data_IF_397824025813
#
_entry.id   IF_397824025813
#
_cell.length_a   1.000
_cell.length_b   1.000
_cell.length_c   1.000
_cell.angle_alpha   90.00
_cell.angle_beta   90.00
_cell.angle_gamma   90.00
#
_symmetry.space_group_name_H-M   'P 1'
#
loop_
_entity.id
_entity.type
_entity.pdbx_description
1 polymer ?
#
# COMPACT_ATOMS: atom_id res chain seq x y z
N UNK A 1 -5.79 -12.09 8.38
CA UNK A 1 -5.11 -13.08 8.78
C UNK A 1 -5.47 -13.83 10.33
N UNK A 2 -6.58 -14.22 10.58
CA UNK A 2 -6.65 -14.59 12.05
C UNK A 2 -5.71 -15.58 12.53
N UNK A 3 -4.80 -15.27 13.88
CA UNK A 3 -4.06 -16.26 14.49
C UNK A 3 -5.26 -17.42 15.18
N UNK A 4 -4.66 -18.44 14.59
CA UNK A 4 -6.15 -19.71 15.22
C UNK A 4 -5.46 -19.79 16.65
N UNK A 5 -6.72 -20.64 17.63
CA UNK A 5 -6.17 -21.43 18.79
C UNK A 5 -4.99 -22.71 18.72
N UNK A 6 -4.47 -22.51 19.51
CA UNK A 6 -3.34 -23.58 19.65
C UNK A 6 -3.30 -23.70 20.49
N UNK A 7 -2.70 -25.29 20.84
CA UNK A 7 -1.86 -25.92 22.33
C UNK A 7 -1.07 -27.07 21.91
N UNK A 8 0.44 -26.81 22.34
CA UNK A 8 1.48 -27.51 22.34
C UNK A 8 1.48 -28.80 23.45
N UNK A 9 1.81 -29.84 23.18
CA UNK A 9 2.67 -31.04 23.70
C UNK A 9 3.92 -31.78 23.59
N UNK A 10 4.07 -32.22 24.56
CA UNK A 10 5.55 -32.98 23.92
C UNK A 10 5.70 -34.37 24.94
N UNK A 11 6.21 -35.17 24.29
CA UNK A 11 6.63 -36.71 24.81
C UNK A 11 8.28 -36.52 24.97
N UNK A 12 9.23 -37.84 25.34
CA UNK A 12 10.64 -37.74 25.01
C UNK A 12 11.00 -37.51 23.57
N UNK A 13 10.61 -37.70 22.58
CA UNK A 13 11.22 -37.80 21.51
C UNK A 13 9.86 -37.03 20.52
N UNK A 14 8.69 -36.65 20.11
CA UNK A 14 7.85 -36.08 19.88
C UNK A 14 7.05 -34.36 20.40
N UNK A 15 7.06 -33.84 19.25
CA UNK A 15 6.15 -32.47 20.09
C UNK A 15 5.33 -32.57 18.95
N UNK A 16 3.80 -32.11 19.37
CA UNK A 16 2.65 -32.00 19.17
C UNK A 16 2.08 -30.73 18.89
N UNK A 17 1.35 -30.25 17.91
CA UNK A 17 1.08 -29.01 18.10
C UNK A 17 -0.23 -29.22 17.63
N UNK A 18 -0.94 -28.97 18.14
CA UNK A 18 -2.97 -28.64 18.08
C UNK A 18 -3.36 -27.59 17.40
N UNK A 19 -3.68 -27.25 15.83
CA UNK A 19 -4.09 -25.87 15.70
C UNK A 19 -5.68 -25.70 15.68
N UNK A 20 -6.32 -25.51 16.24
CA UNK A 20 -7.78 -25.24 15.59
C UNK A 20 -8.29 -23.85 14.89
N UNK A 21 -8.82 -24.04 13.60
CA UNK A 21 -8.96 -23.57 12.57
C UNK A 21 -10.33 -24.23 11.30
N UNK A 22 -11.10 -24.22 11.98
CA UNK A 22 -12.53 -24.88 11.48
C UNK A 22 -12.83 -24.33 9.73
N UNK A 23 -12.34 -22.58 9.68
CA UNK A 23 -12.82 -22.23 8.39
C UNK A 23 -11.78 -22.20 7.33
N UNK A 24 -11.14 -23.17 7.13
CA UNK A 24 -9.58 -23.64 6.71
C UNK A 24 -9.97 -24.34 5.66
N UNK A 25 -8.96 -23.71 4.24
CA UNK A 25 -9.41 -24.82 2.91
C UNK A 25 -8.18 -25.66 3.49
N UNK A 26 -8.33 -27.01 3.43
CA UNK A 26 -7.35 -28.10 3.53
C UNK A 26 -6.46 -28.29 2.63
N UNK A 27 -6.79 -27.82 1.00
CA UNK A 27 -5.71 -27.61 -0.25
C UNK A 27 -5.10 -26.89 -0.41
N UNK A 28 -5.31 -25.47 0.16
CA UNK A 28 -4.08 -24.66 0.61
C UNK A 28 -3.67 -24.35 1.94
N UNK A 29 -3.61 -25.52 2.51
CA UNK A 29 -2.88 -25.22 3.70
C UNK A 29 -1.36 -25.76 3.70
N UNK A 30 -0.47 -24.70 4.06
CA UNK A 30 1.02 -24.68 4.19
C UNK A 30 1.44 -24.94 5.72
N UNK A 31 2.32 -25.66 5.80
CA UNK A 31 3.27 -26.08 6.82
C UNK A 31 4.54 -26.09 6.76
N UNK A 32 5.12 -25.37 7.61
CA UNK A 32 6.86 -25.28 7.17
C UNK A 32 7.33 -25.10 8.32
N UNK A 33 8.64 -25.64 8.44
CA UNK A 33 9.13 -26.19 9.85
C UNK A 33 10.80 -25.53 9.60
N UNK A 34 11.45 -24.75 10.08
CA UNK A 34 12.92 -24.38 10.51
C UNK A 34 13.20 -24.57 11.85
N UNK A 35 13.97 -25.64 11.95
CA UNK A 35 14.59 -25.61 13.18
C UNK A 35 13.88 -25.19 14.33
N UNK A 36 13.78 -24.20 15.14
CA UNK A 36 12.70 -23.94 16.07
C UNK A 36 12.13 -22.98 15.79
N UNK A 37 11.82 -22.68 14.36
CA UNK A 37 10.70 -21.84 13.64
C UNK A 37 9.50 -23.17 13.25
N UNK A 38 8.33 -22.93 13.33
CA UNK A 38 6.93 -23.18 12.58
C UNK A 38 6.07 -22.47 12.45
N UNK A 39 5.76 -22.39 11.19
CA UNK A 39 4.30 -22.14 10.51
C UNK A 39 3.94 -22.76 9.81
N UNK A 40 2.05 -22.15 9.79
CA UNK A 40 1.27 -22.70 9.68
C UNK A 40 0.30 -21.52 8.85
N UNK A 41 0.02 -21.86 7.57
CA UNK A 41 -0.85 -20.50 7.15
C UNK A 41 -2.36 -21.67 6.05
N UNK A 42 -3.12 -21.06 6.37
CA UNK A 42 -4.33 -21.62 5.88
C UNK A 42 -5.54 -20.66 5.59
N UNK A 43 -5.87 -19.93 4.57
CA UNK A 43 -6.84 -18.98 4.96
C UNK A 43 -7.99 -19.19 5.58
N UNK A 44 -8.38 -18.16 6.55
CA UNK A 44 -8.10 -17.45 6.80
C UNK A 44 -7.22 -16.81 7.85
N UNK A 45 -6.52 -17.97 8.41
CA UNK A 45 -5.39 -18.34 9.63
C UNK A 45 -4.04 -18.53 9.28
N UNK A 46 -3.09 -18.04 10.18
CA UNK A 46 -1.93 -17.64 10.12
C UNK A 46 -1.44 -17.87 11.71
N UNK A 47 -0.41 -18.62 11.67
CA UNK A 47 0.34 -18.89 12.93
C UNK A 47 2.06 -18.84 12.76
N UNK A 48 2.43 -18.36 13.29
CA UNK A 48 4.16 -18.09 13.26
C UNK A 48 4.62 -18.58 14.77
N UNK A 49 5.42 -20.34 15.06
CA UNK A 49 5.89 -20.06 16.21
C UNK A 49 7.59 -20.15 16.39
N UNK A 50 8.11 -19.42 17.57
CA UNK A 50 9.37 -20.26 17.79
C UNK A 50 9.49 -21.32 19.29
N UNK A 51 9.72 -22.00 18.90
CA UNK A 51 9.84 -22.85 20.16
C UNK A 51 10.57 -23.07 20.97
N UNK A 52 11.15 -23.21 21.75
CA UNK A 52 12.29 -23.81 22.92
C UNK A 52 13.23 -24.43 22.73
N UNK A 53 13.01 -24.82 21.45
CA UNK A 53 14.10 -26.28 21.27
C UNK A 53 13.76 -26.95 19.68
N UNK A 54 14.71 -27.83 18.72
CA UNK A 54 14.50 -27.66 17.49
C UNK A 54 13.71 -28.72 17.08
N UNK A 55 13.08 -28.90 16.69
CA UNK A 55 12.09 -29.69 15.66
C UNK A 55 12.71 -29.87 14.17
N UNK A 56 12.31 -31.35 13.75
CA UNK A 56 12.58 -31.57 12.47
C UNK A 56 11.33 -32.07 11.69
N UNK A 57 10.86 -32.09 10.27
CA UNK A 57 10.14 -32.17 8.96
C UNK A 57 11.08 -33.93 8.58
N UNK A 58 10.93 -34.83 8.97
CA UNK A 58 11.33 -35.89 8.49
C UNK A 58 10.30 -36.93 8.45
N UNK A 59 10.24 -37.69 7.39
CA UNK A 59 9.45 -38.83 6.82
C UNK A 59 8.49 -39.31 7.64
N UNK A 60 8.72 -39.33 9.49
CA UNK A 60 7.95 -39.37 10.54
C UNK A 60 7.16 -38.42 11.12
N UNK A 61 6.85 -36.94 10.20
CA UNK A 61 6.00 -36.03 10.48
C UNK A 61 4.65 -36.20 10.44
N UNK A 62 3.76 -35.81 11.29
CA UNK A 62 2.55 -36.94 10.78
C UNK A 62 1.65 -34.79 10.89
N UNK A 63 0.64 -34.91 9.75
CA UNK A 63 -0.59 -34.28 9.73
C UNK A 63 -1.69 -34.80 10.03
N UNK A 64 -2.61 -34.38 10.57
CA UNK A 64 -4.18 -34.94 10.62
C UNK A 64 -4.87 -33.64 10.78
N UNK A 65 -6.62 -33.95 9.93
CA UNK A 65 -7.62 -32.74 10.34
C UNK A 65 -8.87 -33.43 10.54
N UNK A 66 -9.21 -33.03 11.70
CA UNK A 66 -10.26 -33.79 12.19
C UNK A 66 -11.49 -32.52 11.59
N UNK A 67 -12.63 -33.30 10.61
CA UNK A 67 -13.58 -32.21 10.30
C UNK A 67 -14.58 -32.12 11.08
N UNK A 68 -14.84 -32.88 12.49
CA UNK A 68 -15.83 -32.85 13.27
C UNK A 68 -15.59 -31.45 14.18
N UNK A 69 -14.39 -31.24 14.38
CA UNK A 69 -13.85 -30.32 15.44
C UNK A 69 -13.13 -29.00 14.81
N UNK A 70 -12.71 -29.19 13.60
CA UNK A 70 -11.65 -27.83 12.96
C UNK A 70 -10.51 -28.12 13.43
N UNK A 71 -9.72 -29.27 14.38
CA UNK A 71 -8.54 -29.18 14.60
C UNK A 71 -7.90 -29.77 13.81
N UNK A 72 -6.50 -29.43 13.30
CA UNK A 72 -5.12 -29.98 12.77
C UNK A 72 -4.56 -30.44 14.02
N UNK A 73 -4.06 -31.23 13.94
CA UNK A 73 -3.27 -32.17 15.15
C UNK A 73 -1.73 -32.60 14.13
N UNK A 74 -0.72 -32.29 14.50
CA UNK A 74 0.86 -32.34 13.88
C UNK A 74 1.85 -32.54 14.97
N UNK A 75 2.43 -33.80 14.28
CA UNK A 75 3.50 -34.30 14.66
C UNK A 75 5.10 -34.18 14.22
N UNK A 76 5.35 -33.69 15.08
CA UNK A 76 6.99 -33.64 14.56
C UNK A 76 8.23 -34.19 15.59
N UNK A 77 9.08 -34.76 14.52
CA UNK A 77 10.50 -35.29 15.75
C UNK A 77 11.21 -33.57 16.06
N UNK A 78 11.60 -34.12 17.93
CA UNK A 78 12.88 -33.49 18.02
C UNK A 78 14.12 -33.71 17.68
N UNK A 79 14.94 -32.65 17.71
CA UNK A 79 16.26 -32.94 17.22
C UNK A 79 17.34 -33.89 17.63
N UNK A 80 17.02 -33.27 19.64
CA UNK A 80 17.51 -34.28 20.38
C UNK A 80 16.53 -34.78 21.25
N UNK A 81 16.48 -36.60 20.86
CA UNK A 81 15.14 -36.84 21.87
C UNK A 81 15.90 -37.35 23.64
N UNK A 82 15.03 -36.74 24.22
CA UNK A 82 15.07 -36.43 25.41
C UNK A 82 14.99 -35.54 26.00
N UNK A 83 15.12 -33.97 25.33
CA UNK A 83 15.28 -32.90 25.00
C UNK A 83 13.77 -32.63 26.09
N UNK A 84 13.66 -31.50 27.20
CA UNK A 84 12.00 -31.77 27.65
C UNK A 84 11.96 -29.94 27.27
N UNK A 85 11.10 -29.09 26.03
CA UNK A 85 10.81 -27.89 26.07
C UNK A 85 10.38 -27.05 27.11
N UNK A 86 11.01 -26.06 27.68
CA UNK A 86 10.04 -25.45 28.91
C UNK A 86 9.29 -24.84 28.14
N UNK A 87 8.31 -24.53 29.02
CA UNK A 87 7.21 -23.22 28.73
C UNK A 87 6.26 -22.96 27.49
N UNK A 88 5.87 -24.15 27.08
CA UNK A 88 5.09 -24.79 26.14
C UNK A 88 3.82 -24.47 26.44
N UNK A 89 3.48 -23.93 27.82
CA UNK A 89 1.99 -23.54 27.95
C UNK A 89 1.99 -22.00 27.76
N UNK A 90 3.34 -21.35 27.92
CA UNK A 90 3.15 -20.07 26.92
C UNK A 90 3.07 -19.70 26.33
N UNK A 91 2.02 -19.16 25.53
CA UNK A 91 1.33 -19.29 24.21
C UNK A 91 2.34 -17.86 23.81
N UNK A 92 1.64 -16.67 24.59
CA UNK A 92 2.90 -15.82 24.28
C UNK A 92 4.31 -15.60 23.96
N UNK A 93 4.51 -16.76 24.33
CA UNK A 93 6.39 -16.50 24.29
C UNK A 93 6.45 -17.67 23.27
N UNK A 94 6.18 -18.11 22.34
CA UNK A 94 5.71 -19.71 21.68
C UNK A 94 5.48 -18.89 20.76
N UNK A 95 4.60 -17.58 20.27
CA UNK A 95 4.46 -16.60 19.27
C UNK A 95 5.94 -16.25 18.79
N UNK A 96 6.44 -16.82 17.34
CA UNK A 96 7.67 -15.90 17.34
C UNK A 96 7.86 -14.38 17.66
N UNK A 97 8.42 -13.88 18.66
CA UNK A 97 8.64 -12.27 18.64
C UNK A 97 8.62 -11.92 16.93
N UNK A 98 7.67 -10.60 16.44
CA UNK A 98 8.19 -10.62 15.40
C UNK A 98 9.41 -9.98 15.46
N UNK A 99 10.58 -10.94 15.14
CA UNK A 99 11.87 -10.34 14.87
C UNK A 99 12.07 -9.36 14.11
N UNK A 100 11.69 -8.45 13.89
CA UNK A 100 12.27 -7.45 13.29
C UNK A 100 13.57 -6.89 13.65
N UNK A 101 14.55 -6.96 12.66
CA UNK A 101 15.88 -6.28 12.97
C UNK A 101 15.37 -5.34 13.08
N UNK A 102 16.29 -4.61 14.46
CA UNK A 102 16.16 -3.31 14.73
C UNK A 102 16.64 -2.37 13.75
N UNK A 103 16.60 -1.86 12.74
CA UNK A 103 16.94 -1.21 11.73
C UNK A 103 17.21 -0.11 11.74
N UNK A 104 17.02 0.71 13.38
CA UNK A 104 17.32 2.16 14.13
C UNK A 104 18.27 2.13 14.90
N UNK A 105 19.51 1.24 15.53
CA UNK A 105 19.86 0.79 16.22
C UNK A 105 20.90 1.92 17.20
N UNK A 106 21.50 2.72 15.76
CA UNK A 106 22.28 3.78 16.00
C UNK A 106 22.21 5.56 15.71
N UNK A 107 20.74 5.34 15.57
CA UNK A 107 20.26 6.94 15.44
C UNK A 107 20.66 7.83 16.94
N UNK A 108 21.86 8.84 16.69
CA UNK A 108 22.47 9.53 17.51
C UNK A 108 21.62 9.65 18.58
N UNK A 109 21.15 9.17 19.87
CA UNK A 109 20.36 9.72 20.94
C UNK A 109 21.30 11.24 21.83
N UNK A 110 21.38 12.58 21.63
CA UNK A 110 21.71 12.79 22.64
C UNK A 110 20.35 13.69 23.36
N UNK A 111 20.56 13.54 24.58
CA UNK A 111 20.40 13.89 25.83
C UNK A 111 20.54 15.56 25.67
N UNK A 112 19.54 16.46 25.17
CA UNK A 112 19.55 17.98 25.69
C UNK A 112 20.37 18.51 24.54
N UNK A 113 19.65 18.72 22.98
CA UNK A 113 19.98 20.59 22.80
C UNK A 113 19.60 20.06 20.79
N UNK A 114 18.00 20.56 21.03
CA UNK A 114 17.79 21.05 19.79
C UNK A 114 18.46 21.75 18.67
N UNK A 115 19.50 21.48 18.31
CA UNK A 115 20.05 22.75 17.24
C UNK A 115 19.56 22.14 16.17
N UNK A 116 19.35 23.55 15.07
CA UNK A 116 19.39 23.10 13.54
C UNK A 116 21.28 23.13 13.49
N UNK A 117 21.25 21.96 12.55
CA UNK A 117 23.08 22.07 12.20
C UNK A 117 22.94 22.49 10.99
N UNK A 118 24.56 23.19 10.37
CA UNK A 118 24.36 23.90 9.12
C UNK A 118 24.54 22.54 8.21
N UNK A 119 24.00 23.31 6.73
CA UNK A 119 23.95 22.16 5.13
C UNK A 119 25.22 21.28 5.19
N UNK A 120 24.78 20.33 5.21
CA UNK A 120 25.39 19.31 4.64
C UNK A 120 24.22 18.10 3.41
N UNK A 121 24.62 18.38 2.22
CA UNK A 121 23.79 17.53 1.12
C UNK A 121 24.36 15.98 1.33
N UNK A 122 23.53 15.55 0.99
CA UNK A 122 23.38 13.66 1.30
C UNK A 122 24.19 12.74 1.94
N UNK A 123 24.07 12.52 3.26
CA UNK A 123 24.93 11.64 3.57
C UNK A 123 25.19 10.07 2.81
N UNK A 124 25.77 9.94 2.25
CA UNK A 124 26.46 8.90 1.85
C UNK A 124 27.16 8.26 3.48
N UNK A 125 26.42 7.06 3.63
CA UNK A 125 26.49 6.58 4.67
C UNK A 125 28.19 5.82 4.71
N UNK A 126 29.55 6.98 4.89
CA UNK A 126 30.65 6.64 5.18
C UNK A 126 30.76 5.83 6.65
N UNK A 127 30.82 4.45 6.64
CA UNK A 127 30.88 3.56 7.24
C UNK A 127 32.21 3.78 8.28
N UNK A 128 32.50 4.82 8.69
CA UNK A 128 33.76 5.04 9.44
C UNK A 128 34.19 4.04 10.60
N UNK A 129 35.21 2.82 10.28
CA UNK A 129 35.07 2.31 10.86
C UNK A 129 35.14 0.26 10.25
N UNK A 130 35.94 0.13 9.29
CA UNK A 130 36.83 -0.99 9.00
C UNK A 130 38.20 -0.94 8.41
N UNK A 131 39.28 -0.78 9.12
CA UNK A 131 40.98 -0.90 8.28
C UNK A 131 40.89 -2.18 7.86
N UNK A 132 40.31 -2.49 6.20
CA UNK A 132 40.70 -3.51 5.49
C UNK A 132 41.07 -3.04 4.35
N UNK A 133 42.11 -2.96 3.34
CA UNK A 133 41.70 -2.80 2.38
C UNK A 133 41.32 -3.79 1.51
N UNK A 134 39.85 -3.68 0.72
CA UNK A 134 39.42 -4.23 -0.53
C UNK A 134 38.81 -3.26 -1.14
N UNK A 135 39.20 -3.06 -2.26
CA UNK A 135 38.87 -1.93 -3.24
C UNK A 135 37.43 -2.37 -4.09
N UNK A 136 36.31 -2.29 -3.28
CA UNK A 136 34.90 -2.51 -3.44
C UNK A 136 34.13 -1.17 -3.22
N UNK A 137 34.19 -0.29 -3.54
CA UNK A 137 33.02 1.40 -3.54
C UNK A 137 31.69 1.03 -3.80
N UNK A 138 31.10 0.29 -2.81
CA UNK A 138 30.14 0.33 -2.30
C UNK A 138 29.51 0.93 -1.64
N UNK A 139 28.79 2.72 -2.38
CA UNK A 139 28.40 3.69 -1.23
C UNK A 139 26.83 3.16 -1.06
N UNK A 140 26.74 2.51 0.23
CA UNK A 140 25.52 2.67 0.40
C UNK A 140 24.76 4.06 0.76
N UNK A 141 23.79 4.40 0.53
CA UNK A 141 22.38 5.44 1.02
C UNK A 141 21.93 5.43 2.28
N UNK A 142 21.34 6.47 2.70
CA UNK A 142 20.69 6.36 4.13
C UNK A 142 19.23 6.31 3.60
N UNK A 143 18.24 5.39 4.38
CA UNK A 143 16.95 5.65 4.03
C UNK A 143 16.37 5.83 6.17
N UNK A 144 15.00 5.84 5.51
CA UNK A 144 14.07 5.88 6.60
C UNK A 144 13.60 7.64 7.31
N UNK A 145 13.47 7.94 8.24
CA UNK A 145 13.23 8.54 9.19
C UNK A 145 14.17 9.63 9.07
N UNK A 146 14.26 10.46 8.23
CA UNK A 146 15.08 12.17 8.35
C UNK A 146 16.57 10.94 7.41
N UNK A 147 16.31 10.14 7.14
CA UNK A 147 17.63 9.58 6.05
C UNK A 147 18.50 9.25 7.17
N UNK A 148 18.39 8.94 8.27
CA UNK A 148 19.49 8.53 8.84
C UNK A 148 19.47 7.04 9.38
N UNK A 149 18.73 5.93 9.02
CA UNK A 149 19.06 4.51 8.60
C UNK A 149 19.93 4.15 7.51
N UNK A 150 21.05 3.47 7.83
CA UNK A 150 22.35 3.26 7.04
C UNK A 150 22.95 1.85 7.43
N UNK A 151 21.98 0.95 7.51
CA UNK A 151 21.78 -0.56 7.69
C UNK A 151 22.01 -0.99 6.30
N UNK A 152 22.37 -2.31 5.86
CA UNK A 152 22.17 -2.87 4.26
C UNK A 152 20.69 -3.15 4.77
N UNK A 153 19.69 -2.98 3.89
CA UNK A 153 18.70 -3.33 3.73
C UNK A 153 18.83 -4.77 3.08
N UNK A 154 18.97 -5.52 2.19
CA UNK A 154 19.59 -6.88 2.42
C UNK A 154 18.23 -7.58 2.21
N UNK A 155 17.71 -8.52 2.41
CA UNK A 155 16.58 -9.54 2.07
C UNK A 155 15.26 -8.61 2.48
N UNK A 156 15.20 -7.70 3.57
CA UNK A 156 14.12 -7.32 3.93
C UNK A 156 13.05 -7.15 2.50
N UNK A 157 13.47 -6.85 1.56
CA UNK A 157 12.45 -6.43 0.30
C UNK A 157 12.34 -7.10 0.15
N UNK A 158 12.92 -8.66 0.08
CA UNK A 158 12.31 -10.54 -0.24
C UNK A 158 11.05 -10.65 1.07
N UNK A 159 11.40 -10.57 2.07
CA UNK A 159 10.88 -10.59 3.36
C UNK A 159 9.86 -9.63 3.54
N UNK A 160 9.31 -8.86 2.78
CA UNK A 160 8.57 -7.86 2.74
C UNK A 160 8.26 -7.01 1.67
N UNK A 161 7.63 -8.58 -0.15
CA UNK A 161 7.43 -7.79 -0.96
C UNK A 161 6.57 -6.86 -1.40
N UNK A 162 5.72 -6.66 -0.47
CA UNK A 162 4.18 -5.85 -1.05
C UNK A 162 4.19 -4.69 -0.02
N UNK A 163 5.31 -4.48 0.71
CA UNK A 163 5.35 -3.35 1.31
C UNK A 163 6.25 -2.06 0.88
N UNK A 164 7.30 -2.50 0.43
CA UNK A 164 8.18 -1.30 -0.80
C UNK A 164 8.01 -1.69 -2.10
N UNK A 165 8.27 -0.58 -3.02
CA UNK A 165 8.38 -0.40 -4.41
C UNK A 165 9.75 -0.19 -4.82
N UNK A 166 10.46 0.45 -4.05
CA UNK A 166 11.77 0.30 -4.06
C UNK A 166 12.44 -0.79 -3.36
N UNK A 167 13.28 -1.67 -4.15
CA UNK A 167 13.41 -2.98 -3.51
C UNK A 167 14.85 -2.83 -2.80
N UNK A 168 15.88 -1.78 -3.41
CA UNK A 168 16.96 -1.69 -2.67
C UNK A 168 17.28 -0.54 -2.85
N UNK A 169 16.68 0.49 -1.25
CA UNK A 169 16.86 1.78 -0.72
C UNK A 169 17.99 2.19 -0.78
N UNK A 170 19.00 0.92 -0.14
CA UNK A 170 20.80 1.35 0.20
C UNK A 170 21.64 1.78 -1.31
N UNK A 171 20.97 1.32 -2.15
CA UNK A 171 21.78 1.24 -3.22
C UNK A 171 21.35 1.99 -4.42
N UNK A 172 20.24 2.65 -4.09
CA UNK A 172 19.70 3.79 -5.06
C UNK A 172 19.74 5.08 -4.14
N UNK A 173 20.72 5.92 -4.72
CA UNK A 173 20.79 7.60 -4.51
C UNK A 173 19.76 8.11 -3.97
N UNK A 174 19.85 9.15 -3.36
CA UNK A 174 18.41 9.80 -2.48
C UNK A 174 17.97 10.69 -3.54
N UNK A 175 18.75 11.75 -4.69
CA UNK A 175 18.42 12.49 -5.51
C UNK A 175 17.88 11.47 -6.95
N UNK A 176 17.81 10.40 -6.45
CA UNK A 176 17.28 9.58 -7.79
C UNK A 176 15.78 8.53 -7.58
N UNK A 177 15.74 8.78 -6.40
CA UNK A 177 14.55 7.90 -6.17
C UNK A 177 12.92 8.28 -6.50
N UNK A 178 13.26 10.11 -6.67
CA UNK A 178 11.73 10.89 -7.11
C UNK A 178 11.71 10.33 -8.51
N UNK A 179 12.22 10.67 -9.30
CA UNK A 179 12.80 10.29 -10.78
C UNK A 179 12.32 8.50 -11.20
N UNK A 180 12.88 7.44 -10.60
CA UNK A 180 12.19 6.35 -10.64
C UNK A 180 11.11 6.22 -10.14
N UNK A 181 10.46 6.92 -9.34
CA UNK A 181 9.42 7.09 -8.53
C UNK A 181 8.30 6.99 -10.03
N UNK A 182 8.76 8.57 -9.81
CA UNK A 182 7.80 8.63 -11.73
C UNK A 182 7.66 7.83 -12.89
N UNK A 183 9.08 7.90 -13.40
CA UNK A 183 9.04 6.36 -14.26
C UNK A 183 7.85 5.39 -13.96
N UNK A 184 8.29 5.16 -12.46
CA UNK A 184 7.55 3.76 -12.32
C UNK A 184 6.15 4.27 -12.59
N UNK A 185 5.52 5.05 -11.76
CA UNK A 185 4.27 5.86 -11.84
C UNK A 185 3.43 5.75 -13.18
N UNK A 186 4.29 6.29 -13.88
CA UNK A 186 3.89 6.55 -15.72
C UNK A 186 3.56 5.12 -16.22
N UNK A 187 4.48 4.36 -15.91
CA UNK A 187 3.99 2.75 -16.50
C UNK A 187 2.89 1.86 -15.59
N UNK A 188 2.94 2.54 -14.70
CA UNK A 188 1.40 2.04 -13.72
C UNK A 188 0.05 2.79 -13.92
N UNK A 189 0.61 3.82 -14.14
CA UNK A 189 -1.00 4.41 -15.00
C UNK A 189 -1.96 4.21 -15.98
N UNK A 190 -2.96 4.21 -15.51
CA UNK A 190 -4.00 3.31 -16.42
C UNK A 190 -5.16 4.15 -17.37
N UNK A 191 -4.76 4.97 -18.50
CA UNK A 191 -6.01 5.51 -18.99
C UNK A 191 -7.19 5.28 -18.44
N UNK A 192 -7.51 3.67 -19.29
CA UNK A 192 -8.97 3.78 -19.09
C UNK A 192 -9.73 3.30 -17.55
N UNK A 193 -8.93 2.93 -16.97
CA UNK A 193 -9.72 3.28 -15.19
C UNK A 193 -9.50 4.56 -14.61
N UNK A 194 -8.70 5.23 -15.08
CA UNK A 194 -8.99 7.02 -15.14
C UNK A 194 -10.12 7.48 -15.86
N UNK A 195 -10.40 6.94 -17.15
CA UNK A 195 -11.56 7.57 -17.85
C UNK A 195 -12.65 6.85 -17.27
N UNK A 196 -13.02 5.36 -16.90
CA UNK A 196 -13.80 4.81 -16.46
C UNK A 196 -14.06 5.30 -14.92
N UNK A 197 -13.24 6.01 -14.43
CA UNK A 197 -14.04 6.47 -13.11
C UNK A 197 -13.98 8.04 -13.33
N UNK A 198 -13.65 8.81 -14.37
CA UNK A 198 -13.91 10.39 -14.88
C UNK A 198 -15.36 10.62 -15.19
N UNK A 199 -15.91 9.34 -15.70
CA UNK A 199 -17.37 9.36 -16.52
C UNK A 199 -18.50 8.48 -15.36
N UNK A 200 -18.19 8.12 -14.24
CA UNK A 200 -19.02 7.08 -13.53
C UNK A 200 -19.17 7.87 -12.24
N UNK A 201 -19.81 9.23 -12.54
CA UNK A 201 -19.77 10.22 -11.70
C UNK A 201 -21.12 9.08 -10.64
N UNK A 202 -22.23 8.88 -10.57
CA UNK A 202 -22.69 8.04 -9.98
C UNK A 202 -21.57 6.80 -8.62
N UNK A 203 -20.76 6.52 -9.06
CA UNK A 203 -20.10 5.38 -8.06
C UNK A 203 -19.09 6.65 -7.32
N UNK A 204 -18.96 7.22 -7.84
CA UNK A 204 -18.03 8.96 -6.76
C UNK A 204 -18.91 9.83 -6.10
N UNK A 205 -20.24 9.65 -6.46
CA UNK A 205 -20.48 10.60 -5.55
C UNK A 205 -20.66 10.03 -4.48
N UNK A 206 -20.45 9.13 -3.46
CA UNK A 206 -20.86 8.88 -2.56
C UNK A 206 -19.37 9.35 -1.70
N UNK A 207 -18.10 9.37 -2.26
CA UNK A 207 -16.99 9.54 -1.60
C UNK A 207 -16.40 10.69 -2.11
N UNK A 208 -16.80 11.40 -3.35
CA UNK A 208 -16.48 12.88 -3.37
C UNK A 208 -17.78 13.69 -2.37
N UNK A 209 -18.56 13.17 -2.32
CA UNK A 209 -19.35 14.20 -1.37
C UNK A 209 -19.53 13.60 0.27
N UNK A 210 -17.98 12.93 0.68
CA UNK A 210 -18.02 12.44 1.79
C UNK A 210 -17.33 13.34 2.85
N UNK A 211 -17.80 13.69 4.03
CA UNK A 211 -17.57 14.68 5.01
C UNK A 211 -16.42 13.96 6.01
N UNK A 212 -15.27 14.46 6.60
CA UNK A 212 -13.87 13.78 6.69
C UNK A 212 -14.84 13.64 8.52
N UNK A 213 -14.97 12.87 9.45
CA UNK A 213 -15.45 13.07 10.59
C UNK A 213 -15.12 13.95 11.59
N UNK A 214 -13.37 14.72 11.50
CA UNK A 214 -13.35 16.20 12.51
C UNK A 214 -14.05 17.63 11.29
N UNK A 215 -14.77 17.36 10.25
CA UNK A 215 -15.67 18.49 9.69
C UNK A 215 -16.80 18.15 10.23
N UNK A 216 -17.19 17.31 10.81
CA UNK A 216 -18.59 16.96 11.21
C UNK A 216 -18.97 17.84 12.29
N UNK A 217 -20.25 18.49 12.40
CA UNK A 217 -20.84 19.45 13.33
C UNK A 217 -20.69 19.18 14.57
N UNK A 218 -20.73 17.90 15.07
CA UNK A 218 -20.40 16.74 16.23
C UNK A 218 -19.11 16.70 16.90
N UNK A 219 -17.96 17.12 15.93
CA UNK A 219 -16.55 16.81 16.28
C UNK A 219 -16.02 18.11 17.09
N UNK A 220 -16.35 17.46 18.40
CA UNK A 220 -15.45 18.17 19.91
C UNK A 220 -13.91 19.26 19.34
N UNK A 221 -14.11 19.92 18.98
CA UNK A 221 -12.57 20.79 18.82
C UNK A 221 -11.91 20.84 19.93
N UNK A 222 -12.78 21.30 20.97
CA UNK A 222 -12.28 21.32 22.09
C UNK A 222 -11.54 20.39 23.56
N UNK A 223 -12.17 19.36 23.08
CA UNK A 223 -11.76 17.99 23.39
C UNK A 223 -10.90 16.84 23.12
N UNK A 224 -10.27 17.23 22.33
CA UNK A 224 -9.16 16.62 21.67
C UNK A 224 -8.42 16.59 22.67
N UNK A 225 -8.50 15.15 23.22
CA UNK A 225 -7.45 14.64 24.61
C UNK A 225 -6.99 13.44 24.35
N UNK A 226 -6.20 12.83 24.17
CA UNK A 226 -5.75 11.41 24.17
C UNK A 226 -6.37 10.28 25.45
N UNK A 227 -6.45 9.11 24.24
CA UNK A 227 -7.17 8.16 25.40
C UNK A 227 -6.10 7.24 26.12
N UNK A 228 -6.19 6.49 27.30
CA UNK A 228 -5.55 5.97 28.48
C UNK A 228 -4.32 5.07 27.27
N UNK A 229 -4.64 4.15 25.95
CA UNK A 229 -3.82 3.40 25.14
C UNK A 229 -3.27 4.50 24.39
N UNK A 230 -3.33 5.23 24.03
CA UNK A 230 -2.56 6.41 23.27
C UNK A 230 -1.54 6.89 24.33
N UNK A 231 -1.87 7.53 25.47
CA UNK A 231 -0.82 7.87 26.32
C UNK A 231 -0.15 6.82 26.86
N UNK A 232 -0.09 5.40 26.90
CA UNK A 232 0.61 4.49 27.01
C UNK A 232 1.46 3.99 25.98
N UNK A 233 1.15 4.34 24.67
CA UNK A 233 2.20 4.16 23.92
C UNK A 233 3.00 5.11 23.84
N UNK A 234 2.69 6.82 23.65
CA UNK A 234 3.43 7.67 23.35
C UNK A 234 4.42 7.41 24.85
N UNK A 235 4.00 6.74 26.07
CA UNK A 235 4.78 6.64 27.47
C UNK A 235 6.02 5.79 27.09
N UNK A 236 5.81 4.73 25.99
CA UNK A 236 6.75 3.54 25.79
C UNK A 236 7.34 3.77 24.94
N UNK A 237 7.48 5.51 24.29
CA UNK A 237 8.39 5.52 23.17
C UNK A 237 10.06 6.58 23.81
N UNK A 238 10.81 6.00 23.00
CA UNK A 238 11.86 6.93 24.09
C UNK A 238 11.75 7.93 23.56
N UNK A 239 12.21 9.12 24.83
CA UNK A 239 12.37 10.18 24.74
C UNK A 239 14.02 10.93 24.32
N UNK A 240 14.00 11.05 22.82
CA UNK A 240 15.09 11.01 21.94
C UNK A 240 14.79 12.79 21.58
N UNK A 241 15.59 13.30 21.02
CA UNK A 241 15.69 14.25 19.84
C UNK A 241 16.44 14.09 18.77
N UNK A 242 16.07 14.76 17.08
CA UNK A 242 16.66 14.36 16.45
C UNK A 242 17.45 15.69 15.92
N UNK A 243 18.68 15.65 15.78
CA UNK A 243 19.66 16.44 14.88
C UNK A 243 19.27 16.31 13.95
N UNK A 244 18.59 17.48 13.16
CA UNK A 244 18.12 17.63 11.87
C UNK A 244 19.15 19.10 11.17
N UNK A 245 19.61 18.65 9.98
CA UNK A 245 19.82 20.01 9.16
C UNK A 245 18.31 20.80 8.60
N UNK A 246 18.29 21.88 8.59
CA UNK A 246 17.65 22.68 7.99
C UNK A 246 16.84 21.86 6.87
N UNK A 247 17.48 21.38 5.76
CA UNK A 247 16.93 20.07 5.04
C UNK A 247 16.27 19.17 5.46
N UNK A 248 17.10 18.77 6.12
CA UNK A 248 16.45 17.29 6.73
C UNK A 248 15.27 17.26 7.63
N UNK A 249 14.98 18.34 8.08
CA UNK A 249 13.93 19.21 8.90
C UNK A 249 12.88 19.71 7.77
N UNK A 250 13.20 19.98 6.79
CA UNK A 250 12.26 20.32 5.65
C UNK A 250 11.51 19.13 4.91
N UNK A 251 12.76 17.78 4.60
CA UNK A 251 11.76 17.20 4.27
C UNK A 251 11.31 15.81 4.85
N UNK A 252 11.68 16.09 6.75
CA UNK A 252 11.04 15.64 7.55
C UNK A 252 9.00 16.05 7.44
N UNK A 253 8.89 16.67 7.36
CA UNK A 253 7.83 17.68 7.12
C UNK A 253 7.18 17.45 6.42
N UNK A 254 7.64 17.49 5.31
CA UNK A 254 7.17 17.36 3.34
C UNK A 254 6.59 15.69 3.38
N UNK A 255 7.26 14.92 4.31
CA UNK A 255 6.99 13.59 4.42
C UNK A 255 5.37 13.51 5.41
N UNK A 256 5.64 14.18 6.14
CA UNK A 256 4.67 13.94 7.24
C UNK A 256 3.37 14.34 6.11
N UNK A 257 3.41 15.49 5.44
CA UNK A 257 2.14 15.75 4.23
C UNK A 257 1.75 14.63 3.42
N UNK A 258 2.81 14.00 3.15
CA UNK A 258 2.84 12.86 2.38
C UNK A 258 1.59 11.85 2.74
N UNK A 259 2.46 11.38 4.07
CA UNK A 259 1.59 10.43 5.04
C UNK A 259 0.13 10.81 5.36
N UNK A 260 -0.27 12.26 5.86
CA UNK A 260 -1.72 12.53 5.96
C UNK A 260 -2.21 12.65 4.62
N UNK A 261 -1.69 13.21 3.40
CA UNK A 261 -2.55 12.69 2.03
C UNK A 261 -2.98 11.32 1.95
N UNK A 262 -2.17 10.93 2.04
CA UNK A 262 -2.83 9.39 2.13
C UNK A 262 -3.63 8.54 3.22
N UNK A 263 -3.89 9.24 4.43
CA UNK A 263 -4.59 9.13 5.80
C UNK A 263 -6.00 9.64 5.21
N UNK A 264 -5.70 10.52 4.66
CA UNK A 264 -6.67 11.92 4.51
C UNK A 264 -7.70 11.11 2.78
N UNK A 265 -6.83 10.38 2.28
CA UNK A 265 -7.56 9.53 1.33
C UNK A 265 -8.11 8.70 1.53
N UNK A 266 -7.39 7.28 2.55
CA UNK A 266 -8.21 6.55 3.00
C UNK A 266 -9.43 7.08 3.73
N UNK A 267 -9.27 8.07 4.41
CA UNK A 267 -10.99 8.45 5.42
C UNK A 267 -11.45 8.55 4.79
N UNK A 268 -11.57 9.28 3.55
CA UNK A 268 -12.47 9.64 2.53
C UNK A 268 -13.16 8.49 1.91
N UNK A 269 -12.16 7.61 1.42
CA UNK A 269 -12.94 6.62 0.68
C UNK A 269 -13.34 5.36 1.19
N UNK A 270 -13.07 5.16 2.34
CA UNK A 270 -13.63 4.13 3.51
C UNK A 270 -14.83 5.15 4.39
N UNK A 271 -15.13 6.16 3.77
CA UNK A 271 -16.25 7.01 4.32
C UNK A 271 -16.28 7.35 6.19
N UNK A 272 -14.71 7.04 6.55
CA UNK A 272 -14.19 7.35 8.47
C UNK A 272 -13.95 6.01 8.89
N UNK A 273 -14.86 4.97 7.97
CA UNK A 273 -14.19 3.47 9.38
C UNK A 273 -12.96 2.45 8.24
N UNK A 274 -12.26 2.17 8.76
CA UNK A 274 -10.78 1.76 8.52
C UNK A 274 -11.12 0.33 8.04
N UNK A 275 -10.72 -0.12 6.59
CA UNK A 275 -11.13 -1.34 5.94
C UNK A 275 -9.90 -2.43 6.14
N UNK A 276 -9.64 -3.48 5.54
CA UNK A 276 -9.15 -4.14 5.51
C UNK A 276 -7.79 -3.62 4.74
N UNK A 277 -8.19 -3.13 3.93
CA UNK A 277 -7.14 -2.25 3.00
C UNK A 277 -6.53 -0.77 3.24
N UNK A 278 -6.92 -0.25 4.19
CA UNK A 278 -6.50 0.70 4.61
C UNK A 278 -5.43 1.19 4.70
N UNK A 279 -4.44 0.05 5.20
CA UNK A 279 -3.09 -0.09 5.76
C UNK A 279 -2.34 -0.35 4.63
N UNK A 280 -2.95 -0.67 3.27
CA UNK A 280 -2.42 -1.06 1.70
C UNK A 280 -2.42 0.47 1.23
N UNK A 281 -3.99 1.29 1.36
CA UNK A 281 -3.96 2.25 0.68
C UNK A 281 -2.77 3.58 0.90
N UNK A 282 -2.93 3.74 2.43
CA UNK A 282 -1.60 4.58 2.94
C UNK A 282 -0.31 4.42 2.69
N UNK A 283 -0.02 2.74 2.84
CA UNK A 283 1.16 2.72 2.32
C UNK A 283 1.37 2.82 0.80
N UNK A 284 0.86 2.70 0.38
CA UNK A 284 0.88 2.44 -1.15
C UNK A 284 0.86 4.17 -1.91
N UNK A 285 -0.27 4.89 -1.00
CA UNK A 285 -0.19 6.31 -1.86
C UNK A 285 1.29 6.99 -0.94
N UNK A 286 1.55 6.52 0.15
CA UNK A 286 2.63 7.77 0.76
C UNK A 286 4.16 6.89 -0.15
N UNK A 287 4.87 8.16 -0.77
CA UNK A 287 5.69 8.01 -1.66
C UNK A 287 7.46 7.88 -0.38
N UNK A 288 6.93 8.00 0.72
CA UNK A 288 8.08 8.22 1.37
C UNK A 288 8.24 6.88 2.18
N UNK A 289 6.71 6.24 2.47
CA UNK A 289 7.18 4.79 3.23
C UNK A 289 7.31 3.83 1.72
N UNK A 290 6.55 3.93 0.66
CA UNK A 290 6.64 2.90 -0.61
C UNK A 290 8.05 2.66 -1.32
N UNK A 291 8.11 4.38 -1.28
CA UNK A 291 9.94 4.51 -2.54
C UNK A 291 10.99 5.58 -1.42
N UNK A 292 10.77 5.40 -0.05
CA UNK A 292 12.30 6.36 0.55
C UNK A 292 11.91 7.52 0.08
N UNK A 293 10.79 8.07 -1.06
CA UNK A 293 11.44 9.40 -1.37
C UNK A 293 11.31 10.48 -0.60
N UNK A 294 12.55 11.81 -0.54
CA UNK A 294 12.46 12.80 0.01
C UNK A 294 11.52 14.49 -0.72
N UNK A 295 10.97 14.98 -0.04
CA UNK A 295 11.15 15.99 -0.66
C UNK A 295 11.57 17.66 -0.59
N UNK A 296 11.50 18.48 -1.65
CA UNK A 296 12.26 19.70 -0.74
C UNK A 296 11.36 20.82 -1.41
N UNK A 297 10.20 20.62 -1.82
CA UNK A 297 8.95 21.59 -2.07
C UNK A 297 7.95 21.76 -1.69
N UNK A 298 7.30 22.09 -0.94
CA UNK A 298 5.43 21.74 -0.74
C UNK A 298 4.99 21.13 -2.08
N UNK A 299 4.79 22.14 -3.24
CA UNK A 299 4.40 21.60 -4.58
C UNK A 299 4.88 20.12 -4.89
N UNK A 300 5.78 20.20 -4.59
CA UNK A 300 6.55 18.71 -5.03
C UNK A 300 5.68 17.45 -4.36
N UNK A 301 5.89 17.42 -3.59
CA UNK A 301 4.77 16.41 -2.17
C UNK A 301 3.34 16.28 -2.53
N UNK A 302 2.80 17.78 -3.11
CA UNK A 302 1.55 17.88 -3.27
C UNK A 302 1.14 16.71 -4.80
N UNK A 303 2.22 17.23 -5.93
CA UNK A 303 2.01 16.70 -7.21
C UNK A 303 2.77 15.08 -7.08
N UNK A 304 3.15 14.53 -6.24
CA UNK A 304 3.83 12.95 -5.45
C UNK A 304 2.04 12.38 -5.63
N UNK A 305 1.30 13.13 -4.38
CA UNK A 305 0.20 12.45 -3.60
C UNK A 305 -1.11 12.37 -4.60
N UNK A 306 -0.99 13.44 -5.71
CA UNK A 306 -1.76 13.76 -6.25
C UNK A 306 -1.61 12.72 -7.44
N UNK A 307 -0.22 11.86 -8.22
CA UNK A 307 -0.41 11.04 -9.30
C UNK A 307 -0.20 10.11 -8.38
N UNK A 308 -0.27 9.79 -7.58
CA UNK A 308 -0.28 8.07 -6.69
C UNK A 308 -1.55 8.15 -6.57
N UNK A 309 -2.54 9.17 -5.89
CA UNK A 309 -4.13 8.55 -6.23
C UNK A 309 -4.84 8.56 -7.20
N UNK A 310 -4.21 9.07 -8.51
CA UNK A 310 -4.42 8.60 -9.42
C UNK A 310 -4.02 7.37 -10.41
N UNK A 311 -2.88 6.57 -9.79
CA UNK A 311 -2.39 5.23 -10.12
C UNK A 311 -3.03 4.28 -9.49
N UNK A 312 -2.49 4.34 -8.26
CA UNK A 312 -2.81 2.76 -7.23
C UNK A 312 -4.07 3.04 -6.55
N UNK A 313 -5.41 3.38 -6.25
CA UNK A 313 -6.01 2.71 -5.69
C UNK A 313 -7.36 2.71 -6.54
N UNK A 314 -8.29 2.24 -5.80
CA UNK A 314 -9.79 1.76 -6.29
C UNK A 314 -10.57 3.03 -7.09
N UNK A 315 -10.07 3.99 -6.26
CA UNK A 315 -10.95 5.06 -6.81
C UNK A 315 -10.25 6.56 -7.19
N UNK A 316 -9.81 6.60 -8.70
CA UNK A 316 -8.90 7.48 -9.50
C UNK A 316 -9.76 9.00 -9.94
N UNK A 317 -10.08 9.87 -9.28
CA UNK A 317 -10.86 10.98 -9.98
C UNK A 317 -9.89 12.43 -9.44
N UNK A 318 -9.71 13.23 -10.42
CA UNK A 318 -9.02 14.39 -10.15
C UNK A 318 -9.71 15.12 -8.70
N UNK A 319 -10.42 15.08 -9.03
CA UNK A 319 -11.69 16.03 -8.00
C UNK A 319 -11.67 15.33 -6.44
N UNK A 320 -11.85 14.01 -6.76
CA UNK A 320 -11.33 13.57 -5.29
C UNK A 320 -10.40 14.14 -4.63
N UNK A 321 -9.33 13.69 -5.65
CA UNK A 321 -7.67 14.25 -5.45
C UNK A 321 -7.76 15.71 -4.59
N UNK A 322 -8.16 16.72 -4.93
CA UNK A 322 -8.54 18.21 -4.51
C UNK A 322 -9.35 18.29 -3.24
N UNK A 323 -10.35 17.44 -2.93
CA UNK A 323 -11.34 17.02 -1.08
C UNK A 323 -10.43 16.55 -0.74
N UNK A 324 -9.14 15.99 -0.95
CA UNK A 324 -8.71 15.48 -0.02
C UNK A 324 -7.10 15.85 0.58
N UNK A 325 -7.14 17.10 -0.64
CA UNK A 325 -6.08 18.40 -0.06
C UNK A 325 -6.81 18.97 0.72
N UNK A 326 -7.81 19.37 1.25
CA UNK A 326 -9.02 20.23 1.07
C UNK A 326 -9.27 19.31 2.98
N UNK A 327 -9.46 18.21 3.52
CA UNK A 327 -9.34 17.45 4.16
C UNK A 327 -7.75 17.36 4.98
N UNK A 328 -7.16 17.27 4.24
CA UNK A 328 -5.56 17.74 4.72
C UNK A 328 -5.26 18.83 5.43
N UNK A 329 -5.62 19.81 4.77
CA UNK A 329 -6.04 21.36 5.32
C UNK A 329 -6.23 21.16 6.59
N UNK A 330 -7.86 20.55 6.17
CA UNK A 330 -8.83 20.59 7.54
C UNK A 330 -8.05 20.14 9.06
N UNK A 331 -7.62 19.10 8.64
CA UNK A 331 -7.02 17.97 9.88
C UNK A 331 -5.81 19.23 10.36
N UNK A 332 -4.85 19.57 9.31
CA UNK A 332 -4.22 20.50 9.89
C UNK A 332 -4.29 21.60 11.06
N UNK A 333 -5.60 22.01 11.04
CA UNK A 333 -6.45 23.11 11.83
C UNK A 333 -6.71 22.79 12.69
N UNK A 334 -7.13 21.37 13.01
CA UNK A 334 -7.24 20.89 14.35
C UNK A 334 -6.30 21.34 15.40
N UNK A 335 -4.99 21.08 14.82
CA UNK A 335 -3.56 21.64 15.53
C UNK A 335 -2.87 20.20 16.00
N UNK A 336 -1.60 20.05 16.81
CA UNK A 336 -0.67 18.94 16.50
C UNK A 336 -1.24 17.99 17.48
N UNK A 337 -1.90 17.77 18.59
CA UNK A 337 -2.72 16.75 19.16
C UNK A 337 -3.68 16.16 18.37
N UNK A 338 -4.29 16.97 17.35
CA UNK A 338 -4.96 15.72 16.31
C UNK A 338 -4.38 15.10 15.10
N UNK A 339 -3.05 15.65 15.32
CA UNK A 339 -2.04 14.86 13.85
C UNK A 339 -1.26 14.09 14.60
N UNK A 340 -0.84 13.95 16.05
CA UNK A 340 -0.37 13.14 16.39
C UNK A 340 -1.28 12.22 16.66
N UNK A 341 -2.89 12.22 17.00
CA UNK A 341 -3.75 10.90 16.99
C UNK A 341 -4.11 10.17 15.66
N UNK A 342 -4.04 11.01 14.54
CA UNK A 342 -3.83 10.39 12.98
C UNK A 342 -2.58 9.53 13.18
N UNK A 343 -1.74 9.75 13.64
CA UNK A 343 -0.27 9.14 12.89
C UNK A 343 -0.08 8.23 14.00
N UNK A 344 -0.64 8.10 15.57
CA UNK A 344 -0.81 6.35 16.31
C UNK A 344 -1.83 5.72 15.36
N UNK A 345 -3.07 5.88 14.99
CA UNK A 345 -4.41 5.52 14.52
C UNK A 345 -3.19 4.76 12.90
N UNK A 346 -2.30 5.41 12.38
CA UNK A 346 -1.23 4.88 11.71
C UNK A 346 -0.87 3.86 11.79
N UNK A 347 -0.05 3.69 13.53
CA UNK A 347 0.72 2.95 13.56
C UNK A 347 0.15 1.98 14.20
N UNK A 348 -1.07 2.31 14.39
CA UNK A 348 -2.27 0.73 14.97
C UNK A 348 -2.80 0.15 13.84
N UNK A 349 -2.89 0.66 12.67
CA UNK A 349 -3.37 -0.01 11.84
C UNK A 349 -2.39 -0.68 10.63
N UNK A 350 -1.15 -0.46 10.78
CA UNK A 350 -0.07 -1.38 10.54
C UNK A 350 0.59 -2.53 11.52
N UNK A 351 0.39 -2.24 12.55
CA UNK A 351 0.66 -3.27 13.44
C UNK A 351 -0.15 -4.33 13.49
N UNK A 352 -1.83 -4.17 12.80
CA UNK A 352 -3.18 -5.19 12.85
C UNK A 352 -2.64 -5.51 11.52
N UNK A 353 -2.03 -4.85 10.50
CA UNK A 353 -2.37 -5.41 9.02
C UNK A 353 -1.77 -6.74 8.77
N UNK A 354 -2.49 -7.01 7.62
CA UNK A 354 -2.31 -8.95 7.29
C UNK A 354 -1.36 -8.78 6.99
N UNK A 355 0.04 -8.04 5.91
CA UNK A 355 0.84 -7.76 5.81
C UNK A 355 1.94 -7.17 6.82
N UNK A 356 2.88 -7.68 6.63
CA UNK A 356 4.08 -7.09 7.87
C UNK A 356 4.07 -5.53 8.12
N UNK A 357 3.16 -4.64 7.69
CA UNK A 357 3.70 -3.68 7.60
C UNK A 357 4.29 -2.39 9.10
N UNK A 358 4.50 -3.31 9.95
CA UNK A 358 4.81 -2.84 11.30
C UNK A 358 6.28 -2.26 10.93
N UNK A 359 7.15 -3.16 9.82
CA UNK A 359 8.28 -2.16 9.64
C UNK A 359 8.34 -0.59 9.36
N UNK A 360 7.42 -0.57 8.80
CA UNK A 360 7.04 1.25 8.78
C UNK A 360 6.88 1.74 10.03
N UNK A 361 6.35 0.96 11.20
CA UNK A 361 6.53 1.42 12.44
C UNK A 361 7.53 1.82 12.66
N UNK A 362 8.38 0.93 12.15
CA UNK A 362 10.17 0.91 12.75
C UNK A 362 11.17 1.84 12.16
N UNK A 363 10.70 1.81 10.73
CA UNK A 363 11.44 2.90 10.00
C UNK A 363 11.29 4.41 9.83
N UNK A 364 9.57 4.85 10.32
CA UNK A 364 9.14 6.00 10.39
C UNK A 364 8.61 6.58 11.59
N UNK A 365 7.02 5.77 11.47
CA UNK A 365 5.89 6.06 12.38
C UNK A 365 6.02 6.28 13.86
N UNK A 366 6.92 5.47 14.49
CA UNK A 366 7.79 5.92 16.11
C UNK A 366 9.05 7.18 15.83
N UNK A 367 9.27 7.56 14.87
CA UNK A 367 9.90 8.39 14.99
C UNK A 367 8.86 9.52 14.77
N UNK A 368 8.31 9.74 14.20
CA UNK A 368 7.06 10.74 13.37
C UNK A 368 6.81 11.21 14.88
N UNK A 369 5.67 10.25 15.77
CA UNK A 369 5.43 10.21 17.07
C UNK A 369 6.46 10.96 17.95
N UNK A 370 7.58 10.62 18.04
CA UNK A 370 8.48 11.37 18.98
C UNK A 370 8.74 12.92 18.36
N UNK A 371 8.98 12.83 17.14
CA UNK A 371 9.34 14.28 16.73
C UNK A 371 8.23 15.61 16.58
N UNK A 372 6.81 14.62 16.55
CA UNK A 372 5.85 15.58 16.70
C UNK A 372 5.33 15.94 18.10
N UNK A 373 5.75 15.23 18.81
CA UNK A 373 5.58 15.72 20.51
C UNK A 373 6.62 16.99 20.43
N UNK A 374 7.72 16.82 20.00
CA UNK A 374 8.58 18.18 20.21
C UNK A 374 8.46 19.25 19.07
N UNK A 375 7.39 19.18 17.84
CA UNK A 375 8.00 19.64 16.91
C UNK A 375 6.31 21.40 17.95
N UNK A 376 6.58 22.41 17.26
CA UNK A 376 5.86 23.75 17.85
C UNK A 376 4.32 23.77 17.14
N UNK A 377 3.26 24.42 17.49
CA UNK A 377 2.21 24.69 16.84
C UNK A 377 2.36 25.24 15.72
N UNK A 378 3.30 26.54 15.86
CA UNK A 378 3.44 27.48 14.61
C UNK A 378 4.15 26.66 13.65
N UNK A 379 4.44 26.00 13.77
CA UNK A 379 5.63 24.95 12.66
C UNK A 379 4.69 24.18 11.87
N UNK A 380 3.66 23.74 12.26
CA UNK A 380 2.39 23.16 11.70
C UNK A 380 1.49 23.72 10.85
N UNK A 381 1.68 25.17 11.97
CA UNK A 381 0.58 26.35 11.39
C UNK A 381 1.08 26.58 9.45
N UNK A 382 2.65 27.19 9.51
CA UNK A 382 3.18 27.62 8.85
C UNK A 382 3.15 26.61 7.75
N UNK A 383 3.67 25.56 8.11
CA UNK A 383 3.20 24.03 6.96
C UNK A 383 2.05 24.08 6.32
N UNK A 384 0.46 24.01 7.35
CA UNK A 384 -0.70 23.99 6.69
C UNK A 384 -0.68 25.33 5.30
N UNK A 385 -0.21 26.21 6.13
CA UNK A 385 -0.63 27.82 5.23
C UNK A 385 0.09 27.68 3.58
N UNK A 386 0.86 26.97 3.58
CA UNK A 386 1.88 26.78 2.63
C UNK A 386 1.22 25.97 1.88
N UNK A 387 0.81 24.97 2.40
CA UNK A 387 -0.29 23.86 1.51
C UNK A 387 -1.19 24.33 1.23
N UNK A 388 -2.33 25.44 1.31
CA UNK A 388 -3.32 26.00 1.79
C UNK A 388 -3.32 27.00 0.25
N UNK A 389 -1.95 27.38 0.29
CA UNK A 389 -2.28 28.48 -0.72
C UNK A 389 -1.66 27.82 -2.07
N UNK A 390 -1.42 26.65 -2.24
CA UNK A 390 -1.03 26.00 -3.57
C UNK A 390 -2.40 25.55 -4.16
N UNK A 391 -2.48 25.96 -5.57
CA UNK A 391 -3.23 25.20 -6.18
C UNK A 391 -2.56 23.90 -6.96
N UNK A 392 -2.92 22.62 -7.41
CA UNK A 392 -2.80 21.60 -8.24
C UNK A 392 -3.65 21.79 -9.22
N UNK A 393 -2.59 21.79 -10.66
CA UNK A 393 -3.72 21.90 -11.94
C UNK A 393 -2.98 20.75 -12.54
N UNK A 394 -4.28 19.72 -13.36
CA UNK A 394 -4.09 18.80 -14.18
C UNK A 394 -2.67 18.37 -14.88
N UNK A 395 -2.45 19.52 -15.53
CA UNK A 395 -0.82 19.82 -16.36
C UNK A 395 -0.06 19.33 -15.39
N UNK A 396 0.07 19.44 -13.94
CA UNK A 396 1.17 19.54 -13.57
C UNK A 396 1.27 18.30 -12.78
N UNK A 397 0.90 17.32 -13.31
CA UNK A 397 0.89 15.89 -12.96
C UNK A 397 2.12 15.21 -14.02
N UNK A 398 1.39 15.34 -15.24
CA UNK A 398 2.32 15.20 -16.26
C UNK A 398 1.77 13.54 -16.31
N UNK A 399 0.61 13.74 -16.47
CA UNK A 399 -0.54 12.36 -16.75
C UNK A 399 -0.92 12.46 -18.18
N UNK A 400 -0.93 13.79 -18.84
CA UNK A 400 -1.68 14.43 -19.61
C UNK A 400 -3.52 13.82 -19.41
N UNK A 401 -3.96 14.52 -18.31
CA UNK A 401 -5.16 14.23 -17.91
C UNK A 401 -6.27 15.25 -18.77
N UNK A 402 -6.12 16.46 -19.30
CA UNK A 402 -6.81 17.47 -20.20
C UNK A 402 -6.48 16.95 -21.15
N UNK A 403 -5.72 16.19 -22.22
CA UNK A 403 -6.21 15.84 -23.26
C UNK A 403 -6.48 14.26 -23.54
N UNK A 404 -6.32 13.63 -22.49
CA UNK A 404 -7.28 12.75 -21.96
C UNK A 404 -8.88 12.72 -21.94
N UNK A 405 -9.19 13.61 -21.39
CA UNK A 405 -10.49 13.16 -21.08
C UNK A 405 -11.37 14.13 -22.08
N UNK A 406 -10.28 15.21 -22.58
CA UNK A 406 -10.80 15.84 -24.11
C UNK A 406 -11.34 15.04 -25.54
N UNK A 407 -10.25 14.43 -25.49
CA UNK A 407 -10.32 13.27 -26.28
C UNK A 407 -11.25 11.93 -26.05
N UNK A 408 -11.81 11.44 -24.66
CA UNK A 408 -12.60 10.87 -24.24
C UNK A 408 -14.12 11.80 -24.61
N UNK A 409 -14.34 12.51 -24.35
CA UNK A 409 -15.34 13.82 -24.36
C UNK A 409 -15.52 13.87 -25.98
N UNK A 410 -14.76 13.77 -26.66
CA UNK A 410 -15.33 13.63 -27.91
C UNK A 410 -15.53 12.44 -28.76
N UNK A 411 -14.99 11.35 -28.15
CA UNK A 411 -15.67 9.85 -28.60
C UNK A 411 -17.36 10.08 -27.91
N UNK A 412 -17.23 10.26 -27.11
CA UNK A 412 -18.64 9.85 -26.27
C UNK A 412 -19.65 10.84 -27.45
N UNK A 413 -19.21 12.14 -27.49
CA UNK A 413 -20.27 12.87 -28.49
C UNK A 413 -20.66 12.62 -29.76
N UNK A 414 -19.50 12.02 -30.42
CA UNK A 414 -19.71 11.16 -31.78
C UNK A 414 -20.65 9.95 -31.60
N UNK A 415 -20.35 9.02 -30.12
CA UNK A 415 -21.36 8.12 -30.30
C UNK A 415 -22.83 8.66 -30.12
N UNK A 416 -23.07 9.38 -29.28
CA UNK A 416 -24.23 10.07 -29.07
C UNK A 416 -24.88 10.63 -30.47
N UNK A 417 -23.99 11.04 -31.09
CA UNK A 417 -24.41 11.81 -31.98
C UNK A 417 -24.88 10.35 -33.26
N UNK A 418 -24.11 9.21 -33.44
CA UNK A 418 -24.23 8.12 -34.11
C UNK A 418 -26.09 7.19 -33.75
N UNK A 419 -26.06 6.94 -32.69
CA UNK A 419 -26.82 6.52 -31.61
C UNK A 419 -28.22 7.44 -32.02
N UNK A 420 -28.17 9.12 -32.24
CA UNK A 420 -29.63 9.91 -32.33
C UNK A 420 -29.90 9.44 -33.76
N UNK A 421 -28.88 9.70 -34.67
CA UNK A 421 -28.75 9.21 -36.28
C UNK A 421 -29.95 8.14 -36.24
N UNK A 422 -29.03 7.01 -35.51
CA UNK A 422 -29.84 5.67 -35.48
C UNK A 422 -31.54 5.67 -35.53
N UNK A 423 -31.40 6.07 -34.13
CA UNK A 423 -32.66 6.44 -33.57
C UNK A 423 -33.72 6.95 -34.74
N UNK A 424 -33.42 7.95 -35.18
CA UNK A 424 -33.94 9.10 -36.06
C UNK A 424 -34.41 8.27 -37.25
N UNK A 425 -33.78 7.01 -38.06
CA UNK A 425 -33.90 6.33 -39.13
C UNK A 425 -34.73 5.56 -38.67
N UNK A 426 -34.55 4.96 -37.30
CA UNK A 426 -35.64 3.72 -36.75
C UNK A 426 -36.68 4.36 -36.85
N UNK A 427 -37.22 5.61 -36.08
CA UNK A 427 -38.44 6.54 -35.92
C UNK A 427 -38.87 6.39 -37.16
N UNK A 428 -38.36 7.14 -38.15
CA UNK A 428 -38.74 7.23 -39.62
C UNK A 428 -39.00 6.25 -40.67
N UNK A 429 -38.90 5.04 -40.31
CA UNK A 429 -39.05 3.44 -40.68
C UNK A 429 -40.52 3.07 -39.80
N UNK A 430 -40.93 3.43 -38.80
CA UNK A 430 -41.85 3.11 -37.59
C UNK A 430 -43.20 4.18 -38.38
N UNK A 431 -42.71 5.47 -38.56
CA UNK A 431 -44.09 6.29 -38.94
C UNK A 431 -44.13 6.22 -40.42
N UNK A 432 -45.03 4.77 -40.58
CA UNK A 432 -46.14 4.76 -41.91
C UNK A 432 -46.70 6.19 -41.31
N UNK A 433 -46.68 7.22 -42.57
CA UNK A 433 -47.45 8.12 -42.72
C UNK A 433 -48.14 7.99 -44.04
N UNK A 434 -49.38 7.21 -44.29
CA UNK A 434 -50.16 6.86 -45.79
C UNK A 434 -49.33 8.10 -46.71
N UNK A 435 -48.26 7.99 -47.92
CA UNK A 435 -48.47 9.27 -48.97
C UNK A 435 -47.08 9.97 -49.28
N UNK A 436 -46.07 9.85 -48.33
CA UNK A 436 -44.62 10.76 -48.16
C UNK A 436 -43.75 9.88 -48.85
N UNK A 437 -43.32 10.71 -50.30
CA UNK A 437 -42.13 10.19 -51.20
C UNK A 437 -41.00 9.37 -50.62
N UNK A 438 -40.35 8.43 -50.26
CA UNK A 438 -39.22 8.47 -50.02
C UNK A 438 -37.80 9.11 -50.45
N UNK A 439 -37.16 9.79 -49.52
CA UNK A 439 -36.09 10.66 -50.17
C UNK A 439 -35.24 9.31 -50.38
N UNK A 440 -34.41 10.36 -51.23
CA UNK A 440 -32.79 9.40 -52.30
C UNK A 440 -32.06 8.79 -50.97
N UNK A 441 -31.98 7.68 -50.91
CA UNK A 441 -30.97 6.69 -50.81
C UNK A 441 -29.88 7.42 -51.26
N UNK A 442 -29.00 7.83 -50.33
CA UNK A 442 -27.49 7.47 -50.15
C UNK A 442 -27.00 6.52 -49.73
N UNK A 443 -26.59 5.82 -50.60
CA UNK A 443 -26.11 4.39 -50.60
C UNK A 443 -24.10 4.57 -50.22
N UNK A 444 -23.86 4.17 -49.10
CA UNK A 444 -22.82 3.97 -48.68
C UNK A 444 -21.87 2.89 -48.92
N UNK A 445 -22.50 2.14 -49.75
CA UNK A 445 -21.94 0.77 -49.91
C UNK A 445 -20.32 1.23 -50.34
N UNK A 446 -19.58 2.24 -50.89
CA UNK A 446 -18.93 2.51 -51.81
C UNK A 446 -17.63 3.71 -51.60
N UNK A 447 -16.54 3.26 -50.37
CA UNK A 447 -15.58 3.63 -50.20
C UNK A 447 -14.55 2.46 -51.20
N UNK A 448 -14.48 2.76 -52.22
CA UNK A 448 -13.46 2.23 -53.22
C UNK A 448 -12.66 0.95 -52.86
N UNK A 449 -13.11 -0.33 -53.22
CA UNK A 449 -12.00 -1.62 -53.92
C UNK A 449 -10.06 -1.57 -54.12
N UNK A 450 -9.96 -2.20 -53.83
CA UNK A 450 -8.81 -3.20 -54.24
C UNK A 450 -8.35 -3.98 -53.54
N UNK A 451 -7.95 -5.42 -53.86
CA UNK A 451 -7.79 -5.90 -54.58
C UNK A 451 -7.68 -7.57 -54.76
N UNK A 452 -8.34 -8.34 -56.02
CA UNK A 452 -8.26 -9.71 -55.63
C UNK A 452 -8.15 -10.20 -56.79
N UNK A 453 -6.58 -11.57 -56.27
CA UNK A 453 -6.15 -12.37 -57.09
C UNK A 453 -5.52 -13.77 -55.89
N UNK A 454 -5.61 -14.91 -55.99
CA UNK A 454 -5.75 -15.62 -56.63
C UNK A 454 -6.02 -17.50 -55.83
N UNK A 455 -6.73 -18.27 -56.78
CA UNK A 455 -6.96 -19.48 -56.53
C UNK A 455 -6.65 -20.54 -55.50
N UNK A 456 -7.80 -21.07 -55.48
CA UNK A 456 -8.60 -22.52 -55.05
C UNK A 456 -7.34 -23.85 -54.60
N UNK A 457 -7.89 -24.65 -53.26
CA UNK A 457 -8.16 -26.23 -54.16
C UNK A 457 -9.59 -26.86 -53.05
N UNK A 458 -10.23 -27.11 -52.92
CA UNK A 458 -10.74 -28.49 -52.54
C UNK A 458 -10.64 -28.97 -51.11
N UNK A 459 -11.82 -29.13 -50.33
CA UNK A 459 -12.34 -30.79 -50.34
C UNK A 459 -12.84 -31.12 -49.07
N UNK A 460 -13.90 -31.53 -49.10
CA UNK A 460 -14.95 -32.75 -48.16
C UNK A 460 -15.06 -32.22 -46.57
N UNK A 461 -16.60 -32.09 -45.91
CA UNK A 461 -17.18 -32.76 -45.49
C UNK A 461 -16.62 -33.44 -44.13
N UNK A 462 -17.24 -33.21 -43.39
CA UNK A 462 -17.86 -34.24 -41.92
C UNK A 462 -18.46 -33.40 -40.33
N UNK A 463 -19.59 -33.44 -40.39
CA UNK A 463 -20.42 -33.44 -39.24
C UNK A 463 -19.23 -33.95 -38.16
N UNK A 464 -19.66 -33.49 -37.39
CA UNK A 464 -19.99 -34.02 -35.79
C UNK A 464 -20.18 -33.31 -34.69
N UNK A 465 -21.44 -33.06 -33.92
CA UNK A 465 -21.69 -32.21 -32.38
C UNK A 465 -20.33 -32.98 -31.51
N UNK A 466 -20.13 -31.98 -30.69
CA UNK A 466 -20.12 -32.19 -29.73
C UNK A 466 -19.58 -30.50 -28.49
N UNK A 467 -20.45 -30.12 -27.44
CA UNK A 467 -20.48 -29.48 -26.16
C UNK A 467 -18.84 -30.07 -25.48
N UNK A 468 -17.89 -28.91 -24.83
CA UNK A 468 -17.04 -29.46 -23.49
C UNK A 468 -16.11 -27.96 -24.02
N UNK A 469 -15.94 -27.43 -22.62
CA UNK A 469 -15.64 -26.19 -21.79
C UNK A 469 -14.56 -26.35 -21.00
N UNK A 470 -13.17 -26.62 -21.18
CA UNK A 470 -12.14 -26.50 -20.76
C UNK A 470 -11.03 -25.82 -21.04
N UNK A 471 -10.68 -24.62 -20.44
CA UNK A 471 -9.38 -25.00 -18.99
C UNK A 471 -8.00 -25.71 -19.57
N UNK A 472 -7.15 -24.09 -19.73
CA UNK A 472 -5.53 -24.77 -19.85
C UNK A 472 -4.70 -23.68 -19.35
N UNK A 473 -4.43 -24.65 -18.24
CA UNK A 473 -3.00 -24.32 -17.19
C UNK A 473 -2.24 -24.96 -18.50
N UNK A 474 -0.92 -24.27 -18.11
CA UNK A 474 0.06 -24.97 -18.93
C UNK A 474 1.11 -24.03 -18.08
N UNK A 475 2.37 -25.24 -17.02
CA UNK A 475 3.13 -25.16 -16.72
C UNK A 475 4.52 -25.09 -17.76
N UNK A 476 5.55 -23.75 -17.82
CA UNK A 476 7.25 -23.45 -17.92
C UNK A 476 7.87 -22.86 -16.96
#
# INVERSE_FOLDING_TARGET
>A
MLTPKFKLSQDENHVYINVHAPYTNIGETEIDVDGENFLFVSSPYFLRLRLPGKIVENDHAKGSYICDSGDFNLTFDKVNPGEHFENLDMITSLLAPREIPDMNPNLVEMLEESGITGEEEGAACNQSGKDTESDDDTTNYAYGFGNKVCVEFGDVASEFPHIFELKEPDRVAIADRNDLRIKHENRKFSNDHYLADFFDEELLAPYINCVVFWNKEDFNNESIEFTDDEISLLKDLPNKSYLLSKSEYTQVMLGLVDILYAFCYDKRTTQNDASVESSWTINKLSATFSWFCVFKETKEVLIACYRRALVYPIFRNFDLCRNIHDDMISLFRKGKKFVIKCIIEIYNMFNSSNDARYILNQLYVKDYLIFLQKCRQEELDELCNNIANIDIEKKDLGLELDELEAAAKLVEREEADVLQNELACQLASIALVPGLKKPPYIDVTNIGDSSSSDSSSDSSSSDSSSETLDSDDDPS
#
